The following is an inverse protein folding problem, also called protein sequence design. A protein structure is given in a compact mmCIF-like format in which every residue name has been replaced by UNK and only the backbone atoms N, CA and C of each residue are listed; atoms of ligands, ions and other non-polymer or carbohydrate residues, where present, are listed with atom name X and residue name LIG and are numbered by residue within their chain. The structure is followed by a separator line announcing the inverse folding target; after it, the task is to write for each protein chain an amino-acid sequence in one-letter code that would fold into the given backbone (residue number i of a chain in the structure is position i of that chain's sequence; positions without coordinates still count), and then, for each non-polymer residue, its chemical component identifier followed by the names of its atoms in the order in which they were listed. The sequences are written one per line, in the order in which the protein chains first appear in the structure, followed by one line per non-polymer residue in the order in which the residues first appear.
data_IF_358773941014
#
_entry.id   IF_358773941014
#
_cell.length_a   1.000
_cell.length_b   1.000
_cell.length_c   1.000
_cell.angle_alpha   90.00
_cell.angle_beta   90.00
_cell.angle_gamma   90.00
#
_symmetry.space_group_name_H-M   'P 1'
#
loop_
_entity.id
_entity.type
_entity.pdbx_description
1 polymer ?
#
# COMPACT_ATOMS: atom_id res chain seq x y z
N UNK A 1 8.33 12.49 13.34
CA UNK A 1 9.12 11.85 12.08
C UNK A 1 7.59 11.35 10.81
N UNK A 2 7.72 11.81 10.07
CA UNK A 2 5.96 11.60 8.84
C UNK A 2 7.19 10.79 7.32
N UNK A 3 6.56 9.53 7.14
CA UNK A 3 6.93 9.39 5.59
C UNK A 3 6.03 10.21 4.67
N UNK A 4 5.32 11.34 5.17
CA UNK A 4 4.54 11.88 3.81
C UNK A 4 5.72 13.04 4.00
N UNK A 5 6.72 13.35 4.74
CA UNK A 5 7.36 14.61 4.81
C UNK A 5 8.46 13.82 3.70
N UNK A 6 8.39 14.11 2.35
CA UNK A 6 9.49 14.11 1.38
C UNK A 6 10.97 14.48 1.62
N UNK A 7 11.06 15.83 2.51
CA UNK A 7 11.91 16.44 2.39
C UNK A 7 13.10 15.17 3.13
N UNK A 8 12.92 14.83 4.33
CA UNK A 8 13.30 14.57 5.72
C UNK A 8 13.08 12.92 5.51
N UNK A 9 11.92 12.77 5.23
CA UNK A 9 11.70 10.92 5.35
C UNK A 9 11.80 10.28 4.31
N UNK A 10 12.50 10.87 3.14
CA UNK A 10 12.55 9.70 2.07
C UNK A 10 12.12 9.96 0.70
N UNK A 11 12.38 9.53 -0.46
CA UNK A 11 11.47 9.34 -1.78
C UNK A 11 11.34 7.77 -2.16
N UNK A 12 10.45 7.29 -2.16
CA UNK A 12 10.47 6.04 -3.26
C UNK A 12 11.61 5.47 -3.99
N UNK A 13 11.80 6.51 -5.08
CA UNK A 13 12.82 5.98 -5.87
C UNK A 13 14.16 6.17 -5.34
N UNK A 14 14.66 6.99 -4.23
CA UNK A 14 15.73 6.38 -3.27
C UNK A 14 15.61 5.59 -2.70
N UNK A 15 14.20 5.15 -2.61
CA UNK A 15 14.29 3.62 -1.44
C UNK A 15 14.65 3.00 -2.46
N UNK A 16 14.12 2.94 -3.32
CA UNK A 16 14.47 1.59 -4.44
C UNK A 16 15.87 1.23 -5.06
N UNK A 17 16.47 2.49 -5.44
CA UNK A 17 17.99 2.63 -5.35
C UNK A 17 18.89 1.90 -4.07
N UNK A 18 18.56 2.02 -3.02
CA UNK A 18 19.07 2.37 -2.54
C UNK A 18 19.08 0.63 -1.47
N UNK A 19 17.68 -0.21 -1.68
CA UNK A 19 17.41 -1.25 -1.43
C UNK A 19 17.97 -2.21 -2.72
N UNK A 20 17.74 -1.73 -3.90
CA UNK A 20 18.48 -2.97 -5.05
C UNK A 20 19.97 -2.86 -4.93
N UNK A 21 20.65 -2.16 -4.42
CA UNK A 21 22.36 -1.95 -3.96
C UNK A 21 22.41 -2.98 -3.33
N UNK A 22 21.82 -2.72 -1.94
CA UNK A 22 21.90 -3.80 -0.74
C UNK A 22 21.79 -5.60 -1.14
N UNK A 23 20.59 -5.61 -1.93
CA UNK A 23 20.26 -6.83 -2.15
C UNK A 23 20.98 -7.89 -3.32
N UNK A 24 21.35 -6.78 -4.42
CA UNK A 24 22.42 -7.36 -5.01
C UNK A 24 24.14 -7.60 -4.65
N UNK A 25 24.55 -7.16 -3.18
CA UNK A 25 25.51 -7.05 -2.52
C UNK A 25 25.27 -8.45 -1.99
N UNK A 26 26.48 -9.16 -1.97
CA UNK A 26 26.82 -10.41 -1.32
C UNK A 26 26.60 -10.31 0.36
N UNK A 27 27.54 -8.90 0.79
CA UNK A 27 27.99 -9.19 1.79
C UNK A 27 27.67 -7.63 2.51
N UNK A 28 26.94 -7.23 3.90
CA UNK A 28 26.45 -6.31 4.21
C UNK A 28 27.79 -5.10 3.86
N UNK A 29 27.06 -3.97 3.16
CA UNK A 29 27.77 -2.56 2.58
C UNK A 29 27.72 -1.89 3.94
N UNK A 30 29.68 -1.10 3.81
CA UNK A 30 29.50 0.17 4.92
C UNK A 30 28.48 0.91 4.26
N UNK A 31 28.01 1.98 5.44
CA UNK A 31 27.26 3.00 4.96
C UNK A 31 27.72 3.94 4.11
N UNK A 32 28.38 4.51 4.08
CA UNK A 32 29.07 5.61 3.73
C UNK A 32 29.15 5.03 1.86
N UNK A 33 29.84 3.59 1.75
CA UNK A 33 29.73 3.58 0.48
C UNK A 33 28.26 3.52 -0.56
N UNK A 34 27.79 2.70 0.64
CA UNK A 34 26.20 2.56 0.06
C UNK A 34 25.58 4.23 -0.38
N UNK A 35 25.68 5.17 0.29
CA UNK A 35 24.97 6.42 0.20
C UNK A 35 26.17 6.76 -1.02
N UNK A 36 27.77 6.69 -1.45
CA UNK A 36 28.09 6.98 -2.64
C UNK A 36 27.61 6.52 -3.49
N UNK A 37 27.32 5.14 -3.61
CA UNK A 37 27.18 4.71 -4.85
C UNK A 37 25.79 4.86 -5.18
N UNK A 38 24.36 5.31 -4.54
CA UNK A 38 23.27 5.68 -4.56
C UNK A 38 23.40 7.31 -4.99
N UNK A 39 24.12 8.00 -4.17
CA UNK A 39 23.66 9.42 -4.24
C UNK A 39 25.50 10.18 -3.89
N UNK A 40 25.94 9.94 -5.24
CA UNK A 40 27.50 10.60 -5.24
C UNK A 40 27.37 12.00 -4.91
N UNK A 41 27.77 12.73 -3.98
CA UNK A 41 28.21 13.93 -3.55
C UNK A 41 28.27 14.77 -4.98
N UNK A 42 29.25 14.44 -5.92
CA UNK A 42 29.31 15.61 -6.92
C UNK A 42 28.37 15.64 -7.81
N UNK A 43 27.42 14.80 -8.23
CA UNK A 43 26.17 14.28 -8.94
C UNK A 43 25.01 14.93 -8.83
N UNK A 44 24.83 15.09 -7.13
CA UNK A 44 23.64 15.30 -6.25
C UNK A 44 23.35 16.40 -5.53
N UNK A 45 22.44 17.34 -5.63
CA UNK A 45 22.34 18.89 -5.72
C UNK A 45 22.43 19.06 -3.90
N UNK A 46 21.78 17.81 -3.24
CA UNK A 46 21.46 18.38 -1.80
C UNK A 46 22.56 17.08 -1.27
N UNK A 47 23.69 17.03 -1.76
CA UNK A 47 25.04 16.54 -1.33
C UNK A 47 24.70 15.10 -0.60
N UNK A 48 23.72 14.45 -1.04
CA UNK A 48 22.91 12.94 -0.46
C UNK A 48 22.35 12.92 0.72
N UNK A 49 21.39 14.13 1.13
CA UNK A 49 20.75 14.44 2.62
C UNK A 49 19.52 13.71 2.37
N UNK A 50 19.09 13.52 1.22
CA UNK A 50 17.36 12.73 0.79
C UNK A 50 18.06 11.12 0.94
N UNK A 51 18.80 10.74 0.18
CA UNK A 51 19.42 9.36 0.51
C UNK A 51 19.71 8.76 1.87
N UNK A 52 20.43 9.52 2.67
CA UNK A 52 20.94 9.66 4.31
C UNK A 52 19.39 9.79 5.16
N UNK A 53 18.51 10.50 4.37
CA UNK A 53 16.77 10.37 5.63
C UNK A 53 16.28 9.30 5.11
N UNK A 54 16.28 9.04 4.14
CA UNK A 54 15.54 7.81 3.60
C UNK A 54 16.38 6.36 3.95
N UNK A 55 17.52 6.00 4.23
CA UNK A 55 18.23 5.02 4.81
C UNK A 55 17.76 5.18 6.00
N UNK A 56 18.11 6.00 6.90
CA UNK A 56 17.91 6.32 8.21
C UNK A 56 16.33 5.86 8.42
N UNK A 57 15.21 6.42 7.82
CA UNK A 57 13.56 6.21 7.52
C UNK A 57 13.99 4.74 7.66
N UNK A 58 13.95 3.88 6.87
CA UNK A 58 13.90 2.93 6.15
C UNK A 58 14.14 1.87 6.90
N UNK A 59 15.49 2.10 7.95
CA UNK A 59 15.95 1.19 8.75
C UNK A 59 15.51 1.21 10.25
N UNK A 60 14.68 2.19 10.70
CA UNK A 60 14.08 2.95 11.77
C UNK A 60 12.69 1.79 11.76
N UNK A 61 12.28 1.65 10.03
CA UNK A 61 10.97 0.90 9.90
C UNK A 61 11.20 -0.41 9.90
N UNK A 62 12.84 -1.31 9.87
CA UNK A 62 12.57 -2.51 10.07
C UNK A 62 13.03 -3.16 8.49
N UNK A 63 12.90 -2.35 6.99
CA UNK A 63 13.73 -2.84 6.53
C UNK A 63 15.03 -2.75 5.99
N UNK A 64 16.01 -2.17 6.44
CA UNK A 64 17.21 -2.05 6.61
C UNK A 64 17.58 -2.62 8.09
N UNK A 65 19.03 -3.12 8.14
CA UNK A 65 19.26 -3.61 9.36
C UNK A 65 21.02 -3.04 9.32
N UNK A 66 21.07 -2.27 10.45
CA UNK A 66 22.91 -1.44 10.30
C UNK A 66 23.81 -2.58 11.39
N UNK A 67 24.41 -3.24 10.95
CA UNK A 67 25.42 -4.42 11.51
C UNK A 67 27.01 -3.56 11.43
N UNK A 68 27.75 -3.38 12.50
CA UNK A 68 29.62 -3.18 12.65
C UNK A 68 29.49 -1.50 11.36
N UNK A 69 28.72 -0.61 11.42
CA UNK A 69 28.42 0.53 10.08
C UNK A 69 28.11 -0.04 9.14
N UNK A 70 27.72 -1.19 8.72
CA UNK A 70 27.07 -1.98 7.52
C UNK A 70 25.84 -1.53 7.46
N UNK A 71 25.19 -1.93 6.27
CA UNK A 71 23.99 -2.42 5.94
C UNK A 71 23.70 -3.58 5.10
N UNK A 72 22.42 -4.24 5.78
CA UNK A 72 21.88 -5.09 5.38
C UNK A 72 20.80 -5.42 5.05
N UNK A 73 19.76 -6.28 4.42
CA UNK A 73 18.10 -6.08 4.77
C UNK A 73 17.99 -7.44 5.53
N UNK A 74 16.80 -6.64 6.00
CA UNK A 74 15.66 -7.81 6.91
C UNK A 74 15.28 -9.19 5.94
N UNK A 75 14.90 -9.08 4.88
CA UNK A 75 14.42 -10.37 3.94
C UNK A 75 14.84 -9.74 2.79
N UNK A 76 15.48 -11.15 2.08
CA UNK A 76 16.23 -11.27 0.43
C UNK A 76 15.16 -12.18 -0.39
N UNK A 77 15.05 -11.56 -1.90
CA UNK A 77 14.44 -12.51 -2.74
C UNK A 77 14.88 -13.97 -2.65
N UNK A 78 13.91 -14.95 -2.93
CA UNK A 78 14.49 -16.18 -3.27
C UNK A 78 15.96 -16.20 -4.45
N UNK A 79 15.42 -15.77 -5.54
CA UNK A 79 16.57 -15.88 -6.82
C UNK A 79 17.42 -14.46 -6.09
N UNK A 80 19.01 -14.65 -6.56
CA UNK A 80 19.94 -13.57 -6.97
C UNK A 80 19.83 -13.14 -8.08
N UNK A 81 18.84 -13.89 -9.41
CA UNK A 81 19.53 -13.44 -10.26
C UNK A 81 18.02 -12.49 -10.92
N UNK A 82 17.54 -11.67 -9.95
CA UNK A 82 15.81 -11.30 -10.07
C UNK A 82 16.27 -9.73 -11.14
N UNK A 83 15.70 -9.62 -12.17
CA UNK A 83 16.02 -7.93 -13.03
C UNK A 83 15.79 -6.86 -12.09
N UNK A 84 15.80 -6.31 -12.94
CA UNK A 84 15.24 -5.13 -11.90
C UNK A 84 14.01 -4.31 -11.46
N UNK A 85 13.23 -5.02 -12.57
CA UNK A 85 11.28 -5.01 -12.93
C UNK A 85 10.98 -5.91 -11.05
N UNK A 86 11.61 -7.31 -11.03
CA UNK A 86 11.46 -8.41 -10.01
C UNK A 86 12.28 -7.88 -8.66
N UNK A 87 13.20 -7.03 -8.71
CA UNK A 87 14.11 -6.18 -7.58
C UNK A 87 12.98 -4.94 -6.86
N UNK A 88 12.20 -4.22 -7.78
CA UNK A 88 11.15 -3.20 -7.79
C UNK A 88 10.29 -4.06 -6.61
N UNK A 89 9.59 -5.06 -7.52
CA UNK A 89 8.24 -5.62 -7.27
C UNK A 89 8.39 -5.97 -5.36
N UNK A 90 9.74 -6.31 -5.30
CA UNK A 90 10.01 -7.27 -3.90
C UNK A 90 10.30 -6.07 -3.10
N UNK A 91 11.06 -4.73 -3.65
CA UNK A 91 11.25 -3.66 -2.79
C UNK A 91 10.24 -2.90 -2.07
N UNK A 92 8.97 -3.23 -3.15
CA UNK A 92 7.48 -2.78 -3.03
C UNK A 92 7.06 -3.38 -1.86
N UNK A 93 6.85 -4.79 -2.56
CA UNK A 93 6.30 -5.91 -1.37
C UNK A 93 7.06 -5.72 -0.02
N UNK A 94 8.28 -5.59 0.48
CA UNK A 94 8.99 -5.61 1.68
C UNK A 94 8.45 -4.41 2.47
N UNK A 95 8.81 -3.51 1.36
CA UNK A 95 8.01 -2.22 1.97
C UNK A 95 7.37 -1.65 2.46
N UNK A 96 5.49 -2.12 1.67
CA UNK A 96 4.26 -2.12 1.70
C UNK A 96 4.12 -2.92 3.35
N UNK A 97 5.14 -4.01 3.56
CA UNK A 97 4.64 -4.58 4.85
C UNK A 97 5.35 -4.28 5.88
N UNK A 98 6.61 -2.79 5.60
CA UNK A 98 6.76 -2.38 6.72
C UNK A 98 6.26 -1.50 7.16
N UNK A 99 5.30 -0.71 6.40
CA UNK A 99 4.26 0.37 6.45
C UNK A 99 3.10 -0.39 7.19
N UNK A 100 2.80 -1.34 6.91
CA UNK A 100 1.36 -1.58 7.43
C UNK A 100 1.57 -2.59 8.82
N UNK A 101 2.96 -3.11 8.97
CA UNK A 101 3.16 -3.71 10.31
C UNK A 101 2.30 -3.11 12.02
N UNK A 102 1.81 -3.53 12.73
CA UNK A 102 1.41 -2.82 13.90
C UNK A 102 2.58 -2.08 14.45
N UNK A 103 3.69 -2.58 14.67
CA UNK A 103 5.02 -1.74 15.38
C UNK A 103 5.49 -0.77 14.77
N UNK A 104 5.48 -0.63 13.45
CA UNK A 104 5.27 1.14 13.14
C UNK A 104 4.13 1.92 12.85
N UNK A 105 2.93 1.11 13.41
CA UNK A 105 2.15 2.18 13.73
C UNK A 105 1.18 2.26 15.02
N UNK A 106 2.18 1.83 15.98
CA UNK A 106 1.44 1.64 17.38
C UNK A 106 0.60 3.40 18.11
N UNK A 107 1.73 4.53 17.45
CA UNK A 107 0.96 5.59 17.93
C UNK A 107 0.15 6.48 17.05
N UNK A 108 -1.16 5.54 16.37
CA UNK A 108 -1.28 5.89 15.42
C UNK A 108 -2.11 7.39 14.90
N UNK A 109 -2.28 7.94 15.77
CA UNK A 109 -2.98 9.83 15.65
C UNK A 109 -2.09 10.15 16.69
N UNK A 110 -0.98 10.25 17.05
CA UNK A 110 0.26 11.35 17.57
C UNK A 110 0.50 11.55 16.15
N UNK A 111 0.81 13.03 16.49
CA UNK A 111 1.33 14.60 15.41
C UNK A 111 2.76 14.04 15.05
N UNK A 112 3.89 13.83 15.99
CA UNK A 112 4.70 13.87 16.04
C UNK A 112 5.05 11.98 16.57
N UNK A 113 6.30 11.62 16.11
CA UNK A 113 6.65 10.13 16.60
C UNK A 113 5.99 8.83 16.09
N UNK A 114 5.04 9.10 15.27
CA UNK A 114 3.97 8.31 14.53
C UNK A 114 4.32 7.23 13.42
N UNK A 115 6.44 6.86 13.50
CA UNK A 115 6.70 5.94 12.49
C UNK A 115 5.98 6.27 11.27
N UNK A 116 5.28 5.09 10.42
CA UNK A 116 4.63 5.02 9.43
C UNK A 116 3.49 5.54 9.44
N UNK A 117 2.78 5.56 10.47
CA UNK A 117 1.39 5.69 10.95
C UNK A 117 0.46 6.96 10.16
N UNK A 118 1.31 7.72 9.78
CA UNK A 118 1.01 8.82 9.10
C UNK A 118 0.44 8.14 7.45
N UNK A 119 1.41 7.66 7.01
CA UNK A 119 1.10 7.50 5.63
C UNK A 119 -0.21 5.84 5.74
N UNK A 120 -0.17 5.22 6.65
CA UNK A 120 -0.96 4.38 6.93
C UNK A 120 -2.04 4.54 7.26
N UNK A 121 -2.60 5.65 7.88
CA UNK A 121 -3.77 6.61 8.20
C UNK A 121 -4.31 6.94 6.57
N UNK A 122 -3.67 8.03 6.00
CA UNK A 122 -3.93 8.60 4.98
C UNK A 122 -4.34 7.94 3.68
N UNK A 123 -3.74 6.38 3.64
CA UNK A 123 -3.98 5.27 2.69
C UNK A 123 -5.33 4.76 3.30
N UNK A 124 -5.72 4.18 4.26
CA UNK A 124 -6.64 3.99 4.77
C UNK A 124 -7.88 4.84 4.73
N UNK A 125 -7.52 6.15 4.92
CA UNK A 125 -8.75 7.07 4.76
C UNK A 125 -9.06 7.26 2.88
N UNK A 126 -7.78 7.47 2.31
CA UNK A 126 -7.63 7.93 0.91
C UNK A 126 -9.11 6.19 -0.07
N UNK A 127 -8.34 5.20 0.25
CA UNK A 127 -9.23 3.86 0.00
C UNK A 127 -10.40 3.78 0.67
N UNK A 128 -10.77 4.77 1.07
CA UNK A 128 -12.48 4.81 1.64
C UNK A 128 -13.29 5.80 0.74
N UNK A 129 -12.62 6.50 -0.07
CA UNK A 129 -13.44 7.42 -1.02
C UNK A 129 -13.91 6.86 -2.24
N UNK A 130 -14.76 7.55 -2.82
CA UNK A 130 -15.56 7.18 -4.23
C UNK A 130 -14.08 7.49 -5.04
N UNK A 131 -14.09 5.90 -5.18
CA UNK A 131 -12.95 6.08 -6.50
C UNK A 131 -13.43 7.03 -7.95
N UNK A 132 -14.56 6.75 -8.06
CA UNK A 132 -15.66 7.29 -9.25
C UNK A 132 -15.54 9.06 -9.24
N UNK A 133 -15.56 9.57 -8.40
CA UNK A 133 -15.95 10.57 -7.64
C UNK A 133 -14.57 11.91 -7.07
N UNK A 134 -13.71 10.55 -6.23
CA UNK A 134 -12.32 11.82 -5.72
C UNK A 134 -11.45 11.25 -6.16
N UNK A 135 -10.53 12.51 -6.44
CA UNK A 135 -9.21 12.85 -7.07
C UNK A 135 -8.26 13.29 -5.94
N UNK A 136 -6.79 12.93 -6.49
CA UNK A 136 -6.30 13.93 -5.04
C UNK A 136 -6.09 15.60 -5.12
N UNK A 137 -6.78 15.99 -5.78
CA UNK A 137 -7.06 17.59 -5.90
C UNK A 137 -7.90 18.02 -4.83
N UNK A 138 -8.91 16.74 -4.41
CA UNK A 138 -9.81 17.57 -4.12
C UNK A 138 -9.60 16.82 -1.91
N UNK A 139 -8.66 16.08 -1.82
CA UNK A 139 -8.43 15.78 -0.60
C UNK A 139 -8.35 16.74 0.53
N UNK A 140 -7.66 17.68 0.63
CA UNK A 140 -7.77 18.47 1.80
C UNK A 140 -9.27 18.83 2.07
N UNK A 141 -9.66 19.06 1.02
CA UNK A 141 -11.29 20.07 1.55
C UNK A 141 -12.09 18.53 1.56
N UNK A 142 -12.35 17.35 0.92
CA UNK A 142 -12.72 16.14 1.49
C UNK A 142 -12.62 15.95 2.75
N UNK A 143 -11.33 15.85 3.42
CA UNK A 143 -10.74 16.02 4.65
C UNK A 143 -11.62 16.30 5.55
N UNK A 144 -11.16 18.31 5.87
CA UNK A 144 -11.96 18.93 6.64
C UNK A 144 -13.65 18.48 6.54
N UNK A 145 -14.34 18.24 5.06
CA UNK A 145 -15.38 17.99 5.42
C UNK A 145 -15.61 16.70 6.45
N UNK A 146 -15.24 15.44 5.87
CA UNK A 146 -15.44 14.37 7.08
C UNK A 146 -14.94 14.38 8.45
N UNK A 147 -14.09 15.17 8.89
CA UNK A 147 -13.22 14.52 9.98
C UNK A 147 -13.01 16.35 10.52
N UNK A 148 -13.36 17.21 10.07
CA UNK A 148 -13.82 18.48 10.93
C UNK A 148 -12.49 18.72 11.18
N UNK A 149 -12.66 20.40 11.89
CA UNK A 149 -11.43 20.45 12.24
C UNK A 149 -11.05 19.97 13.32
N UNK A 150 -9.86 19.37 13.33
CA UNK A 150 -9.61 18.51 14.33
C UNK A 150 -7.68 18.19 14.70
N UNK A 151 -7.52 17.77 15.78
CA UNK A 151 -5.84 17.53 15.71
C UNK A 151 -5.69 16.16 14.49
N UNK A 152 -7.02 15.45 14.22
CA UNK A 152 -7.07 14.39 13.56
C UNK A 152 -6.76 14.26 11.80
N UNK A 153 -6.76 15.88 11.82
CA UNK A 153 -6.31 15.93 9.44
C UNK A 153 -4.68 15.47 9.43
N UNK A 154 -5.09 14.74 8.23
CA UNK A 154 -3.87 14.00 7.64
C UNK A 154 -3.38 14.70 6.91
N UNK A 155 -3.71 16.03 5.98
CA UNK A 155 -3.32 16.57 5.21
C UNK A 155 -3.37 18.41 5.31
N UNK A 156 -3.03 18.65 6.45
CA UNK A 156 -2.93 20.11 7.06
C UNK A 156 -1.55 20.79 6.72
N UNK A 157 -1.21 20.75 5.48
CA UNK A 157 0.02 20.88 4.51
C UNK A 157 -0.05 20.25 2.87
N UNK A 158 -0.20 21.34 2.02
CA UNK A 158 -0.12 20.44 0.53
C UNK A 158 0.70 20.02 -0.05
N UNK A 159 2.01 19.54 1.11
CA UNK A 159 3.45 19.12 0.92
C UNK A 159 3.40 17.46 1.44
N UNK A 160 2.19 17.23 2.11
CA UNK A 160 1.72 15.94 2.50
C UNK A 160 0.97 15.52 1.45
N UNK A 161 -0.49 15.62 0.97
CA UNK A 161 -1.01 15.19 -0.28
C UNK A 161 0.09 14.82 -0.95
N UNK A 162 1.04 15.21 -1.59
CA UNK A 162 2.19 15.25 -2.52
C UNK A 162 3.08 13.87 -2.15
N UNK A 163 3.50 13.86 -0.65
CA UNK A 163 4.18 12.65 -0.29
C UNK A 163 2.79 11.66 -0.30
N UNK A 164 1.58 11.54 0.03
CA UNK A 164 0.81 10.88 -0.20
C UNK A 164 0.82 9.83 -1.95
N UNK A 165 0.71 10.99 -2.71
CA UNK A 165 0.55 10.64 -4.21
C UNK A 165 2.25 9.93 -4.50
N UNK A 166 2.95 10.09 -4.14
CA UNK A 166 4.40 9.70 -4.45
C UNK A 166 4.54 8.16 -3.80
N UNK A 167 3.61 8.16 -2.21
CA UNK A 167 4.08 6.55 -1.94
C UNK A 167 2.80 5.75 -1.86
N UNK A 168 1.94 6.11 -2.28
CA UNK A 168 0.66 5.53 -3.14
C UNK A 168 0.68 4.86 -4.14
N UNK A 169 1.61 5.28 -5.10
CA UNK A 169 1.84 5.31 -6.58
C UNK A 169 2.98 3.90 -6.20
N UNK A 170 4.35 3.95 -5.11
CA UNK A 170 5.42 3.52 -5.27
C UNK A 170 4.56 2.06 -4.40
N UNK A 171 3.48 2.32 -3.59
CA UNK A 171 3.11 0.99 -2.59
C UNK A 171 1.77 0.78 -3.37
N UNK A 172 1.61 0.52 -4.56
CA UNK A 172 0.68 0.05 -5.15
C UNK A 172 -0.84 0.45 -5.20
N UNK A 173 -0.60 1.57 -4.44
CA UNK A 173 -2.22 1.88 -4.11
C UNK A 173 -2.78 2.77 -5.22
N UNK A 174 -2.12 3.54 -6.38
CA UNK A 174 -2.61 4.39 -6.86
C UNK A 174 -1.83 4.37 -8.08
N UNK A 175 -2.69 4.46 -9.77
CA UNK A 175 -2.35 3.93 -10.98
C UNK A 175 -2.48 5.37 -11.96
N UNK A 176 -1.55 5.77 -12.24
CA UNK A 176 -1.71 7.40 -13.39
C UNK A 176 -1.24 6.33 -14.42
N UNK A 177 -1.94 7.11 -15.72
CA UNK A 177 -3.22 8.40 -15.59
C UNK A 177 -4.87 7.63 -15.44
N UNK A 178 -4.81 6.66 -15.22
CA UNK A 178 -6.51 6.14 -15.59
C UNK A 178 -6.76 6.39 -14.10
N UNK A 179 -6.25 6.30 -12.83
CA UNK A 179 -6.90 6.43 -11.48
C UNK A 179 -6.15 6.71 -10.35
N UNK A 180 -6.53 7.83 -9.89
CA UNK A 180 -5.24 8.27 -8.49
C UNK A 180 -5.65 7.18 -7.81
N UNK A 181 -6.65 6.48 -7.53
CA UNK A 181 -6.90 5.32 -6.50
C UNK A 181 -7.29 4.12 -7.26
N UNK A 182 -6.11 3.16 -6.73
CA UNK A 182 -6.28 1.76 -7.47
C UNK A 182 -5.86 0.99 -6.96
N UNK A 183 -5.54 -0.16 -5.80
CA UNK A 183 -4.93 -1.21 -5.40
C UNK A 183 -4.87 -2.43 -6.16
N UNK A 184 -5.22 -2.23 -7.29
CA UNK A 184 -4.94 -3.44 -7.68
C UNK A 184 -3.33 -4.12 -7.84
N UNK A 185 -2.72 -3.29 -8.13
CA UNK A 185 -0.73 -3.60 -7.72
C UNK A 185 -0.48 -4.12 -6.27
N UNK A 186 -1.17 -3.69 -5.65
CA UNK A 186 -0.67 -3.72 -3.80
C UNK A 186 -1.57 -5.38 -3.49
N UNK A 187 -2.78 -5.86 -4.27
CA UNK A 187 -3.17 -6.87 -3.95
C UNK A 187 -2.97 -7.74 -4.81
N UNK A 188 -2.43 -7.73 -5.81
CA UNK A 188 -1.54 -8.80 -7.04
C UNK A 188 -0.33 -8.82 -5.68
N UNK A 189 0.07 -8.03 -5.21
CA UNK A 189 1.56 -8.29 -4.58
C UNK A 189 1.53 -8.97 -3.46
N UNK A 190 -0.05 -9.33 -3.03
CA UNK A 190 -0.22 -10.55 -1.60
C UNK A 190 -0.94 -11.12 -2.27
N UNK A 191 -0.87 -11.23 -3.29
CA UNK A 191 -2.04 -12.63 -3.70
C UNK A 191 -1.14 -13.91 -3.16
N UNK A 192 0.02 -14.33 -3.50
CA UNK A 192 0.93 -15.50 -3.65
C UNK A 192 0.84 -16.03 -2.09
N UNK A 193 0.64 -14.54 -0.75
CA UNK A 193 0.34 -15.41 0.44
C UNK A 193 -1.06 -15.47 1.17
N UNK A 194 -2.41 -15.45 0.04
CA UNK A 194 -3.59 -15.12 0.64
C UNK A 194 -3.84 -16.40 -0.58
N UNK A 195 -3.67 -16.34 -1.91
CA UNK A 195 -3.97 -17.95 -2.36
C UNK A 195 -3.22 -18.08 -3.46
N UNK A 196 -2.92 -19.55 -3.29
CA UNK A 196 -1.92 -20.09 -4.72
C UNK A 196 -2.18 -20.33 -5.64
N UNK A 197 -1.37 -20.47 -7.09
CA UNK A 197 -2.10 -20.50 -8.58
C UNK A 197 -2.96 -21.80 -8.42
N UNK A 198 -3.64 -21.94 -8.90
CA UNK A 198 -4.84 -23.00 -9.22
C UNK A 198 -5.44 -23.61 -7.54
N UNK A 199 -5.51 -22.83 -6.94
CA UNK A 199 -6.05 -22.28 -5.83
C UNK A 199 -7.47 -21.82 -6.36
N UNK A 200 -8.44 -22.08 -5.02
CA UNK A 200 -9.21 -21.21 -4.92
C UNK A 200 -10.38 -21.09 -3.32
N UNK A 201 -10.81 -20.29 -2.89
CA UNK A 201 -11.09 -20.17 -1.35
C UNK A 201 -12.59 -19.48 -1.37
N UNK A 202 -13.32 -19.16 -0.70
CA UNK A 202 -14.56 -18.06 -0.18
C UNK A 202 -14.06 -17.21 -0.37
N UNK A 203 -15.16 -16.43 -1.01
CA UNK A 203 -14.68 -15.09 -0.84
C UNK A 203 -14.43 -13.97 0.45
N UNK A 204 -15.86 -14.65 1.26
CA UNK A 204 -15.72 -13.86 2.32
C UNK A 204 -14.07 -13.85 3.26
N UNK A 205 -13.66 -15.30 3.16
CA UNK A 205 -11.70 -15.65 3.66
C UNK A 205 -11.43 -14.90 2.95
N UNK A 206 -11.37 -15.10 1.56
CA UNK A 206 -10.37 -14.04 0.70
C UNK A 206 -10.11 -12.62 0.77
N UNK A 207 -11.50 -11.67 1.44
CA UNK A 207 -11.53 -10.82 1.64
C UNK A 207 -11.14 -10.41 3.08
N UNK A 208 -11.03 -11.75 3.64
CA UNK A 208 -10.34 -11.43 5.43
C UNK A 208 -8.92 -11.84 5.87
N UNK A 209 -8.40 -12.73 4.90
CA UNK A 209 -7.01 -12.43 4.28
C UNK A 209 -6.33 -11.37 3.88
N UNK A 210 -6.68 -10.69 2.65
CA UNK A 210 -6.53 -9.36 2.19
C UNK A 210 -6.38 -8.45 3.06
N UNK A 211 -7.88 -8.35 4.27
CA UNK A 211 -7.48 -7.53 5.21
C UNK A 211 -6.23 -7.31 6.25
N UNK A 212 -6.25 -8.68 6.14
CA UNK A 212 -4.60 -9.05 7.35
C UNK A 212 -3.47 -8.70 6.54
N UNK A 213 -3.36 -9.01 5.06
CA UNK A 213 -2.09 -8.66 4.85
C UNK A 213 -2.18 -7.61 4.19
N UNK A 214 -3.01 -6.50 3.94
CA UNK A 214 -3.83 -4.95 3.49
C UNK A 214 -4.60 -4.69 4.76
N UNK A 215 -4.38 -4.18 5.78
CA UNK A 215 -4.79 -4.09 6.77
C UNK A 215 -5.61 -2.72 6.31
N UNK A 216 -5.33 -1.72 5.38
CA UNK A 216 -5.89 -0.48 5.12
C UNK A 216 -7.19 -0.28 4.20
N UNK A 217 -7.51 -1.59 4.04
CA UNK A 217 -8.16 -2.02 2.70
C UNK A 217 -9.83 -2.58 3.77
N UNK A 218 -10.74 -2.24 3.04
CA UNK A 218 -12.05 -3.44 3.95
C UNK A 218 -11.69 -4.36 4.71
N UNK A 219 -12.70 -4.18 5.88
CA UNK A 219 -12.44 -4.97 6.92
C UNK A 219 -11.19 -5.08 7.64
N UNK A 220 -9.89 -4.18 7.11
CA UNK A 220 -8.66 -4.28 7.78
C UNK A 220 -8.55 -2.99 9.00
N UNK A 221 -8.03 -3.60 10.03
CA UNK A 221 -7.74 -2.66 10.74
C UNK A 221 -7.61 -1.26 11.06
N UNK A 222 -5.92 -1.07 10.32
CA UNK A 222 -6.23 0.04 10.26
C UNK A 222 -7.37 1.20 9.27
N UNK A 223 -8.28 0.50 8.82
CA UNK A 223 -9.48 0.49 7.93
C UNK A 223 -10.25 1.42 8.79
N UNK A 224 -10.76 0.16 10.21
CA UNK A 224 -11.51 0.66 10.94
C UNK A 224 -11.41 1.59 11.54
N UNK A 225 -9.89 1.37 11.89
CA UNK A 225 -9.43 2.69 12.91
C UNK A 225 -9.35 4.21 11.91
N UNK A 226 -9.39 4.41 11.05
CA UNK A 226 -9.37 5.82 10.29
C UNK A 226 -11.16 6.03 10.32
N UNK A 227 -11.67 4.71 10.20
CA UNK A 227 -13.05 5.30 9.86
C UNK A 227 -14.04 6.00 10.93
N UNK A 228 -13.66 5.16 12.08
CA UNK A 228 -13.95 5.73 13.55
C UNK A 228 -13.96 6.91 14.13
N UNK A 229 -13.17 7.63 13.19
CA UNK A 229 -12.41 8.89 13.10
C UNK A 229 -13.01 10.01 12.25
N UNK A 230 -14.21 9.30 10.98
CA UNK A 230 -14.34 9.92 10.35
C UNK A 230 -16.05 10.06 10.89
N UNK A 231 -17.10 11.13 10.58
CA UNK A 231 -18.32 11.75 10.38
C UNK A 231 -19.23 10.33 9.98
N UNK A 232 -19.76 9.69 10.39
CA UNK A 232 -20.65 8.43 9.98
C UNK A 232 -21.41 8.95 8.83
N UNK A 233 -22.00 10.29 8.68
CA UNK A 233 -22.73 10.56 7.81
C UNK A 233 -22.12 11.19 6.20
N UNK A 234 -20.42 11.08 6.41
CA UNK A 234 -19.85 11.68 5.38
C UNK A 234 -19.35 10.61 4.32
N UNK A 235 -19.61 9.37 4.72
CA UNK A 235 -19.44 8.59 3.50
C UNK A 235 -20.21 7.43 4.08
N UNK A 236 -20.37 6.95 2.56
CA UNK A 236 -21.95 5.90 2.71
C UNK A 236 -21.71 4.97 3.33
N UNK A 237 -22.44 4.44 4.62
CA UNK A 237 -22.37 2.98 5.43
C UNK A 237 -22.12 1.67 4.10
N UNK A 238 -20.78 0.77 4.04
CA UNK A 238 -21.74 -0.64 3.32
C UNK A 238 -22.52 -1.31 3.68
N UNK A 239 -23.08 -2.00 2.98
CA UNK A 239 -23.93 -3.13 3.80
C UNK A 239 -23.40 -3.93 3.48
N UNK A 240 -23.86 -5.40 4.12
CA UNK A 240 -23.33 -6.44 4.42
C UNK A 240 -22.93 -6.96 3.51
N UNK A 241 -21.34 -7.78 3.41
CA UNK A 241 -20.96 -7.67 1.96
C UNK A 241 -20.53 -7.10 0.68
N UNK A 242 -20.98 -6.01 1.04
CA UNK A 242 -20.67 -5.01 0.21
C UNK A 242 -19.48 -4.24 0.31
N UNK A 243 -18.27 -4.38 -0.93
CA UNK A 243 -16.94 -3.52 -0.95
C UNK A 243 -16.75 -2.21 -1.36
N UNK A 244 -15.91 -1.71 -0.66
CA UNK A 244 -15.38 -0.70 -1.16
C UNK A 244 -15.64 -0.18 -2.46
N UNK A 245 -15.67 0.99 -3.35
CA UNK A 245 -15.44 1.33 -4.64
C UNK A 245 -13.97 0.92 -5.13
N UNK A 246 -12.91 1.11 -4.46
CA UNK A 246 -11.27 0.97 -4.72
C UNK A 246 -11.02 -0.73 -4.73
N UNK A 247 -11.57 -1.14 -3.39
CA UNK A 247 -11.44 -2.57 -3.93
C UNK A 247 -12.25 -3.42 -4.86
N UNK A 248 -13.50 -3.07 -5.22
CA UNK A 248 -14.45 -3.55 -6.27
C UNK A 248 -13.51 -3.29 -7.60
N UNK A 249 -13.11 -2.21 -7.88
CA UNK A 249 -12.30 -1.39 -9.25
C UNK A 249 -10.87 -2.39 -9.57
N UNK A 250 -10.31 -2.78 -7.69
CA UNK A 250 -8.62 -3.71 -7.91
C UNK A 250 -9.45 -5.05 -8.27
N UNK A 251 -10.13 -5.52 -8.00
CA UNK A 251 -10.98 -7.38 -8.59
C UNK A 251 -11.47 -7.08 -9.67
N UNK A 252 -12.22 -6.51 -10.03
CA UNK A 252 -12.33 -6.27 -11.60
C UNK A 252 -10.98 -6.27 -12.32
N UNK A 253 -9.92 -5.20 -11.89
CA UNK A 253 -9.04 -5.34 -12.92
C UNK A 253 -8.12 -6.19 -12.67
N UNK A 254 -7.74 -7.28 -11.39
CA UNK A 254 -7.64 -8.35 -11.34
C UNK A 254 -8.18 -9.74 -12.62
N UNK A 255 -9.71 -9.55 -12.41
CA UNK A 255 -10.29 -10.69 -13.24
C UNK A 255 -10.02 -9.99 -15.06
N UNK A 256 -10.08 -9.24 -15.03
CA UNK A 256 -9.83 -8.68 -16.49
C UNK A 256 -8.16 -8.77 -17.04
N UNK A 257 -6.81 -8.70 -16.12
CA UNK A 257 -6.27 -9.45 -16.36
C UNK A 257 -5.99 -10.74 -16.57
N UNK A 258 -6.89 -11.30 -15.77
CA UNK A 258 -6.52 -12.64 -15.37
C UNK A 258 -5.98 -13.56 -14.41
N UNK A 259 -5.76 -12.53 -13.26
CA UNK A 259 -4.68 -12.72 -11.85
C UNK A 259 -5.76 -13.69 -10.96
N UNK A 260 -7.12 -13.73 -11.56
CA UNK A 260 -8.66 -13.93 -10.74
C UNK A 260 -9.78 -14.07 -11.19
N UNK A 261 -10.51 -15.20 -10.81
CA UNK A 261 -11.36 -15.62 -11.36
C UNK A 261 -12.61 -15.41 -10.24
N UNK A 262 -13.42 -14.40 -10.28
CA UNK A 262 -14.62 -14.17 -9.14
C UNK A 262 -16.02 -15.36 -9.73
N UNK A 263 -16.19 -16.28 -8.59
CA UNK A 263 -17.00 -17.53 -9.17
C UNK A 263 -18.52 -17.30 -8.11
N UNK A 264 -19.63 -17.91 -9.23
CA UNK A 264 -20.81 -18.06 -8.62
C UNK A 264 -20.95 -19.47 -8.16
N UNK A 265 -21.09 -19.97 -7.27
CA UNK A 265 -21.74 -21.28 -6.48
C UNK A 265 -23.08 -21.37 -6.15
N UNK A 266 -23.99 -22.37 -5.90
CA UNK A 266 -24.82 -22.17 -5.77
C UNK A 266 -24.79 -23.09 -4.17
N UNK A 267 -24.02 -22.70 -3.61
CA UNK A 267 -23.78 -23.16 -2.20
C UNK A 267 -24.20 -21.94 -1.02
N UNK A 268 -24.98 -22.36 0.26
CA UNK A 268 -25.39 -21.53 0.90
C UNK A 268 -24.19 -20.60 1.87
N UNK A 269 -23.78 -19.88 1.42
CA UNK A 269 -22.94 -18.80 1.93
C UNK A 269 -23.40 -17.26 1.78
N UNK A 270 -22.39 -16.63 2.68
CA UNK A 270 -22.63 -15.01 2.52
C UNK A 270 -21.95 -14.29 1.36
N UNK A 271 -22.41 -14.21 0.11
CA UNK A 271 -21.74 -13.82 -0.86
C UNK A 271 -20.88 -12.27 -0.64
N UNK A 272 -20.37 -11.80 -1.42
CA UNK A 272 -19.39 -10.88 -1.82
C UNK A 272 -19.91 -10.06 -2.94
N UNK A 273 -20.47 -8.58 -2.90
CA UNK A 273 -20.75 -7.82 -3.74
C UNK A 273 -20.25 -6.70 -4.01
N UNK A 274 -19.73 -6.64 -5.02
CA UNK A 274 -19.11 -5.12 -5.82
C UNK A 274 -19.83 -3.78 -5.94
N UNK A 275 -19.38 -2.71 -5.55
CA UNK A 275 -19.97 -1.55 -5.72
C UNK A 275 -19.37 -0.76 -7.16
N UNK A 276 -19.81 -0.27 -8.26
CA UNK A 276 -19.79 0.80 -8.77
C UNK A 276 -19.96 1.97 -8.61
N UNK A 277 -20.10 2.88 -9.44
CA UNK A 277 -20.39 4.21 -10.10
C UNK A 277 -21.62 4.70 -9.40
N UNK A 278 -22.68 3.75 -9.62
CA UNK A 278 -24.16 4.20 -8.89
C UNK A 278 -24.30 3.18 -7.50
N UNK A 279 -22.98 2.83 -7.42
CA UNK A 279 -23.11 1.94 -5.75
C UNK A 279 -23.57 0.56 -6.11
N UNK A 280 -23.96 -0.42 -5.14
CA UNK A 280 -24.20 -1.85 -5.13
C UNK A 280 -24.65 -1.71 -6.31
N UNK A 281 -24.07 -3.37 -7.16
CA UNK A 281 -23.69 -3.90 -7.94
C UNK A 281 -24.78 -5.61 -7.66
N UNK A 282 -25.59 -5.54 -7.38
CA UNK A 282 -26.26 -6.62 -6.95
C UNK A 282 -25.89 -8.19 -8.52
N UNK A 283 -25.81 -7.43 -9.90
CA UNK A 283 -25.56 -8.09 -11.00
C UNK A 283 -23.71 -8.71 -11.02
N UNK A 284 -23.12 -8.00 -9.67
CA UNK A 284 -21.80 -8.58 -10.32
C UNK A 284 -21.43 -9.42 -8.12
N UNK A 285 -22.43 -10.07 -7.85
CA UNK A 285 -22.22 -10.60 -6.89
C UNK A 285 -21.10 -12.16 -7.19
N UNK A 286 -20.49 -12.74 -5.98
CA UNK A 286 -19.97 -13.73 -6.07
C UNK A 286 -19.44 -14.59 -4.76
N UNK A 287 -19.67 -15.53 -4.66
CA UNK A 287 -19.60 -16.63 -3.61
C UNK A 287 -17.80 -17.32 -3.30
N UNK A 288 -17.01 -17.40 -4.21
CA UNK A 288 -15.92 -17.84 -4.71
C UNK A 288 -14.76 -16.86 -5.58
N UNK A 289 -13.22 -17.15 -4.93
CA UNK A 289 -12.51 -16.38 -5.78
C UNK A 289 -11.64 -17.42 -5.95
N UNK A 290 -11.41 -17.89 -7.52
CA UNK A 290 -9.95 -18.87 -7.76
C UNK A 290 -8.62 -18.25 -8.44
N UNK A 291 -7.29 -18.28 -7.90
CA UNK A 291 -6.36 -18.05 -8.95
C UNK A 291 -5.76 -18.74 -9.74
N UNK A 292 -5.78 -18.75 -11.54
CA UNK A 292 -5.11 -19.24 -12.20
C UNK A 292 -4.49 -19.77 -11.98
N UNK A 293 -3.84 -21.24 -12.70
CA UNK A 293 -2.48 -21.76 -12.97
C UNK A 293 -2.18 -20.96 -13.92
N UNK A 294 -0.61 -20.38 -13.77
CA UNK A 294 0.10 -19.94 -14.71
C UNK A 294 0.09 -20.72 -16.24
N UNK A 295 -0.19 -19.99 -17.19
CA UNK A 295 -0.50 -20.55 -18.25
C UNK A 295 -1.72 -21.68 -18.56
N UNK A 296 -2.34 -21.25 -17.89
CA UNK A 296 -4.40 -21.87 -17.62
C UNK A 296 -4.77 -21.11 -18.89
N UNK A 297 -4.77 -21.14 -19.94
CA UNK A 297 -4.78 -19.95 -21.04
C UNK A 297 -6.14 -19.50 -20.88
N UNK A 298 -6.46 -18.12 -21.79
CA UNK A 298 -7.32 -17.24 -21.67
C UNK A 298 -8.78 -18.01 -22.67
#
# INVERSE_FOLDING_TARGET
MSLLNLTNDGLPNILVQLHATVLRAIKPIPREALLDAVAPPALVSDAGKLARGTLLRWTALGLFQEVDGAITVTERPASRRDGAKDLLAFTRRTACARVMAAENNGEFWMSEGAAAADLTRSLAWMLAQDVYRTGFSQFEALEVQQMGESERLLFRNPTRRTGLQYWARFLGFSQQPFADIDPTVAIRDVLPKILGEGEDIDATQFVDKLAQALPVLDRGMWRQEVLSSVDGNALAPLQAGQLSTALSRALLNLRGSGDLLLQRRADVGSSIVLTGVNGMRADMSFQWIARPSAGAVR
#
